data_IF_840700378773
#
_entry.id   IF_840700378773
#
_cell.length_a   1.000
_cell.length_b   1.000
_cell.length_c   1.000
_cell.angle_alpha   90.00
_cell.angle_beta   90.00
_cell.angle_gamma   90.00
#
_symmetry.space_group_name_H-M   'P 1'
#
loop_
_entity.id
_entity.type
_entity.pdbx_description
1 polymer ?
#
# COMPACT_ATOMS: atom_id res chain seq x y z
N UNK A 1 15.72 -50.80 20.04
CA UNK A 1 16.29 -49.99 19.02
C UNK A 1 14.82 -49.10 18.58
N UNK A 2 14.76 -48.12 19.17
CA UNK A 2 13.68 -47.33 18.74
C UNK A 2 14.18 -45.77 18.14
N UNK A 3 14.52 -45.49 17.60
CA UNK A 3 14.89 -44.35 16.42
C UNK A 3 13.92 -43.17 16.67
N UNK A 4 13.99 -42.27 17.47
CA UNK A 4 13.01 -41.18 17.40
C UNK A 4 12.91 -40.44 16.16
N UNK A 5 12.12 -40.49 14.98
CA UNK A 5 11.76 -39.34 14.21
C UNK A 5 11.79 -37.59 14.87
N UNK A 6 13.08 -37.28 15.05
CA UNK A 6 13.14 -35.31 15.31
C UNK A 6 11.92 -35.04 14.37
N UNK A 7 11.00 -34.52 15.29
CA UNK A 7 9.49 -33.68 14.74
C UNK A 7 10.20 -32.10 14.48
N UNK A 8 10.73 -31.70 13.14
CA UNK A 8 11.12 -30.74 12.97
C UNK A 8 10.12 -29.40 13.41
N UNK A 9 9.85 -29.01 14.51
CA UNK A 9 9.18 -28.26 14.91
C UNK A 9 9.21 -26.93 14.19
N UNK A 10 8.89 -26.72 13.55
CA UNK A 10 8.09 -25.47 12.51
C UNK A 10 7.71 -24.21 13.90
N UNK A 11 8.87 -23.54 14.13
CA UNK A 11 8.97 -22.10 14.64
C UNK A 11 8.07 -21.26 13.92
N UNK A 12 6.53 -21.31 13.76
CA UNK A 12 5.85 -20.35 13.35
C UNK A 12 6.34 -18.98 14.29
N UNK A 13 6.68 -18.69 14.10
CA UNK A 13 6.97 -17.19 14.81
C UNK A 13 5.76 -15.94 14.36
N UNK A 14 5.45 -15.12 15.14
CA UNK A 14 4.65 -14.95 15.25
C UNK A 14 3.94 -14.28 13.67
N UNK A 15 2.91 -14.39 13.11
CA UNK A 15 3.19 -13.81 11.17
C UNK A 15 2.95 -12.41 11.33
N UNK A 16 4.37 -11.91 10.82
CA UNK A 16 3.93 -10.67 11.01
C UNK A 16 3.36 -10.33 10.21
N UNK A 17 2.65 -8.80 10.88
CA UNK A 17 1.52 -8.65 10.57
C UNK A 17 1.49 -7.76 9.13
N UNK A 18 0.25 -8.39 8.38
CA UNK A 18 0.91 -7.87 6.92
C UNK A 18 -0.21 -6.09 7.17
N UNK A 19 0.47 -5.52 5.94
CA UNK A 19 -0.39 -3.58 5.12
C UNK A 19 -0.94 -4.80 3.97
N UNK A 20 -2.30 -4.90 4.51
CA UNK A 20 -3.23 -5.16 3.17
C UNK A 20 -3.65 -4.09 2.16
N UNK A 21 -3.35 -4.22 0.82
CA UNK A 21 -4.40 -2.94 0.26
C UNK A 21 -5.59 -3.31 -0.12
N UNK A 22 -6.30 -2.42 0.36
CA UNK A 22 -8.02 -2.86 -0.34
C UNK A 22 -8.27 -2.26 -1.66
N UNK A 23 -7.68 -1.10 -1.77
CA UNK A 23 -7.81 0.00 -3.00
C UNK A 23 -6.78 0.18 -3.93
N UNK A 24 -6.09 0.19 -4.73
CA UNK A 24 -5.08 0.40 -5.61
C UNK A 24 -5.18 1.32 -6.44
N UNK A 25 -5.49 3.02 -6.42
CA UNK A 25 -5.43 3.69 -7.43
C UNK A 25 -3.87 4.29 -8.17
N UNK A 26 -3.91 5.27 -8.89
CA UNK A 26 -2.22 5.45 -9.76
C UNK A 26 -2.05 6.54 -9.14
N UNK A 27 -3.12 7.00 -8.06
CA UNK A 27 -2.21 8.12 -6.90
C UNK A 27 -2.49 7.75 -5.85
N UNK A 28 -3.61 7.08 -5.64
CA UNK A 28 -3.98 7.27 -3.87
C UNK A 28 -4.21 5.16 -3.91
N UNK A 29 -4.37 4.99 -2.59
CA UNK A 29 -3.81 3.40 -1.68
C UNK A 29 -4.91 3.63 -0.61
N UNK A 30 -5.78 2.87 -0.79
CA UNK A 30 -6.42 2.35 0.60
C UNK A 30 -5.81 0.96 1.22
N UNK A 31 -5.48 1.29 2.54
CA UNK A 31 -4.45 0.13 2.96
C UNK A 31 -5.60 -0.43 4.67
N UNK A 32 -5.32 -1.81 4.41
CA UNK A 32 -5.83 -1.86 6.05
C UNK A 32 -4.66 -2.67 6.76
N UNK A 33 -4.41 -2.39 8.27
CA UNK A 33 -3.33 -3.53 9.04
C UNK A 33 -4.22 -4.11 10.28
N UNK A 34 -3.89 -5.40 10.88
CA UNK A 34 -4.30 -5.37 12.21
C UNK A 34 -3.70 -4.46 13.83
N UNK A 35 -4.42 -3.94 14.35
CA UNK A 35 -4.58 -3.50 15.30
C UNK A 35 -3.43 -3.35 16.22
N UNK A 36 -2.49 -2.46 16.47
CA UNK A 36 -1.07 -2.25 17.81
C UNK A 36 -2.23 -2.80 18.98
N UNK A 37 -1.66 -4.08 19.96
CA UNK A 37 -1.73 -4.27 20.88
C UNK A 37 -1.57 -3.18 22.31
N UNK A 38 -2.73 -3.03 22.78
CA UNK A 38 -2.41 -1.89 23.88
C UNK A 38 -2.31 -2.84 24.93
N UNK A 39 -1.16 -2.05 26.24
CA UNK A 39 -1.25 -2.89 27.05
C UNK A 39 -2.08 -2.16 28.67
N UNK A 40 -2.64 -3.34 29.31
CA UNK A 40 -3.12 -2.40 30.58
C UNK A 40 -4.20 -1.15 30.07
N UNK A 41 -4.74 0.14 29.91
CA UNK A 41 -5.77 0.75 30.31
C UNK A 41 -5.36 1.68 29.25
N UNK A 42 -4.05 1.69 28.90
CA UNK A 42 -3.83 2.15 27.24
C UNK A 42 -5.07 2.22 26.18
N UNK A 43 -5.80 3.41 25.75
CA UNK A 43 -6.75 3.71 24.77
C UNK A 43 -6.47 4.05 23.94
N UNK A 44 -5.08 5.00 23.32
CA UNK A 44 -4.61 5.52 22.25
C UNK A 44 -3.59 5.49 21.75
N UNK A 45 -3.29 5.05 20.29
CA UNK A 45 -2.11 5.05 19.88
C UNK A 45 -1.73 5.88 18.74
N UNK A 46 -1.06 5.74 18.24
CA UNK A 46 -0.38 6.76 17.15
C UNK A 46 0.09 5.83 16.15
N UNK A 47 -0.09 6.11 14.87
CA UNK A 47 0.14 5.05 13.67
C UNK A 47 0.95 5.71 12.67
N UNK A 48 2.12 5.78 12.34
CA UNK A 48 3.18 6.48 11.02
C UNK A 48 2.87 5.40 9.93
N UNK A 49 2.47 6.05 8.82
CA UNK A 49 2.62 5.18 7.23
C UNK A 49 3.35 5.49 6.61
N UNK A 50 4.60 4.98 6.46
CA UNK A 50 6.08 5.54 5.70
C UNK A 50 5.88 4.07 4.35
N UNK A 51 5.54 4.96 2.99
CA UNK A 51 6.29 4.97 1.95
C UNK A 51 7.42 4.87 1.52
N UNK A 52 8.40 3.59 1.36
CA UNK A 52 9.43 3.54 0.63
C UNK A 52 9.38 3.09 -1.50
N UNK A 53 10.26 4.12 -2.13
CA UNK A 53 9.82 3.35 -3.31
C UNK A 53 11.38 2.27 -3.60
N UNK A 54 11.03 1.51 -4.56
CA UNK A 54 11.26 0.44 -4.80
C UNK A 54 12.46 0.57 -6.35
N UNK A 55 13.74 0.72 -6.53
CA UNK A 55 14.24 1.07 -7.93
C UNK A 55 14.26 -0.37 -8.93
N UNK A 56 13.76 -1.37 -7.99
CA UNK A 56 13.44 -2.68 -9.02
C UNK A 56 12.88 -3.84 -8.06
N UNK A 57 13.13 -4.83 -8.76
CA UNK A 57 12.43 -6.07 -8.00
C UNK A 57 12.96 -6.65 -6.61
N UNK A 58 14.02 -6.59 -6.95
CA UNK A 58 15.43 -7.46 -5.89
C UNK A 58 15.21 -6.46 -4.61
N UNK A 59 15.13 -4.90 -5.09
CA UNK A 59 15.41 -3.66 -3.94
C UNK A 59 15.03 -3.77 -2.61
N UNK A 60 15.98 -4.07 -1.71
CA UNK A 60 15.38 -4.19 -0.35
C UNK A 60 14.93 -2.48 0.30
N UNK A 61 13.77 -2.37 0.85
CA UNK A 61 13.37 -0.93 1.49
C UNK A 61 14.40 -0.54 2.37
N UNK A 62 14.68 0.32 1.92
CA UNK A 62 15.63 1.74 3.28
C UNK A 62 14.30 2.69 3.56
N UNK A 63 13.88 2.03 4.57
CA UNK A 63 12.99 3.54 4.85
C UNK A 63 13.57 4.25 5.63
N UNK A 64 14.90 4.32 6.38
CA UNK A 64 15.65 5.37 7.20
C UNK A 64 15.95 6.51 6.15
N UNK A 65 16.71 5.61 4.62
CA UNK A 65 17.15 6.94 4.14
C UNK A 65 16.36 7.71 3.24
N UNK A 66 15.37 6.52 2.63
CA UNK A 66 14.34 6.56 1.46
C UNK A 66 13.36 6.68 1.63
N UNK A 67 12.43 6.64 2.72
CA UNK A 67 11.29 6.21 3.66
C UNK A 67 10.51 7.76 3.32
N UNK A 68 9.20 7.67 2.87
CA UNK A 68 8.21 9.20 3.21
C UNK A 68 7.61 9.14 3.83
N UNK A 69 7.29 9.57 5.14
CA UNK A 69 6.04 9.46 5.87
C UNK A 69 4.95 10.31 4.96
N UNK A 70 3.76 9.01 4.81
CA UNK A 70 2.80 9.48 3.85
C UNK A 70 0.86 9.63 4.38
N UNK A 71 1.25 9.34 5.88
CA UNK A 71 0.13 9.38 6.87
C UNK A 71 0.50 9.41 8.30
N UNK A 72 -0.23 9.66 8.94
CA UNK A 72 -0.39 9.83 10.77
C UNK A 72 -1.55 9.64 11.03
N UNK A 73 -1.59 9.06 11.94
CA UNK A 73 -3.00 8.94 12.69
C UNK A 73 -2.95 8.59 13.84
N UNK A 74 -3.68 9.57 14.82
CA UNK A 74 -3.78 9.47 16.34
C UNK A 74 -5.32 8.39 16.40
N UNK A 75 -5.36 7.27 16.90
CA UNK A 75 -7.03 6.53 17.44
C UNK A 75 -7.22 6.13 19.03
N UNK A 76 -8.44 6.64 19.02
CA UNK A 76 -8.83 6.53 20.65
C UNK A 76 -9.32 5.21 20.41
N UNK A 77 -9.69 4.40 21.30
CA UNK A 77 -10.49 2.67 21.34
C UNK A 77 -10.42 2.16 19.76
N UNK A 78 -8.93 1.81 19.00
CA UNK A 78 -9.07 1.15 17.97
C UNK A 78 -9.93 -0.16 18.03
N UNK A 79 -10.46 0.12 16.53
CA UNK A 79 -11.23 -1.57 16.09
C UNK A 79 -10.05 -2.96 15.99
N UNK A 80 -10.61 -3.51 15.76
CA UNK A 80 -9.55 -5.08 15.45
C UNK A 80 -8.75 -4.66 14.21
N UNK A 81 -9.00 -4.01 13.05
CA UNK A 81 -8.75 -3.63 12.01
C UNK A 81 -8.69 -2.02 11.70
N UNK A 82 -7.45 -1.53 11.43
CA UNK A 82 -7.20 0.25 10.82
C UNK A 82 -7.38 0.43 9.69
N UNK A 83 -7.26 1.13 9.20
CA UNK A 83 -7.61 1.65 7.89
C UNK A 83 -7.05 3.17 7.62
N UNK A 84 -6.56 2.84 6.46
CA UNK A 84 -6.39 4.34 5.91
C UNK A 84 -6.23 4.85 4.28
N UNK A 85 -6.08 5.86 4.01
CA UNK A 85 -6.05 6.31 2.59
C UNK A 85 -4.65 6.79 2.71
N UNK A 86 -3.55 6.40 1.89
CA UNK A 86 -2.29 6.75 1.31
C UNK A 86 -2.64 7.62 0.01
N UNK A 87 -2.38 8.92 0.46
CA UNK A 87 -2.35 9.94 -0.85
C UNK A 87 -1.09 10.39 -1.73
N UNK A 88 -1.37 11.28 -2.78
CA UNK A 88 -0.03 11.36 -3.30
C UNK A 88 1.07 10.44 -3.80
N UNK A 89 0.56 9.49 -4.57
CA UNK A 89 1.81 8.54 -4.92
C UNK A 89 2.06 8.80 -6.45
N UNK A 90 2.82 8.21 -6.57
CA UNK A 90 3.12 8.38 -8.12
C UNK A 90 2.49 7.44 -8.96
N UNK A 91 1.84 7.78 -10.06
CA UNK A 91 2.23 6.53 -10.91
C UNK A 91 3.07 5.89 -11.35
N UNK A 92 2.69 4.50 -12.29
CA UNK A 92 4.05 3.31 -12.77
C UNK A 92 4.93 3.34 -11.74
N UNK A 93 4.42 3.72 -10.67
CA UNK A 93 5.86 3.49 -9.63
C UNK A 93 5.99 2.29 -8.38
N UNK A 94 6.87 1.81 -7.94
CA UNK A 94 6.89 0.48 -7.07
C UNK A 94 7.15 1.06 -5.94
N UNK A 95 6.31 0.54 -4.93
CA UNK A 95 6.10 0.55 -3.55
C UNK A 95 6.55 -0.41 -2.95
N UNK A 96 7.06 0.09 -1.11
CA UNK A 96 6.56 -0.99 0.17
C UNK A 96 5.98 0.22 0.79
N UNK A 97 5.15 0.04 2.05
CA UNK A 97 4.98 0.71 2.50
C UNK A 97 4.89 -0.21 4.30
N UNK A 98 5.82 0.62 4.89
CA UNK A 98 6.02 0.68 6.51
C UNK A 98 4.68 1.07 7.51
N UNK A 99 4.09 0.35 8.52
CA UNK A 99 3.44 0.81 9.65
C UNK A 99 3.88 0.98 10.73
N UNK A 100 4.29 1.65 11.61
CA UNK A 100 5.10 2.03 12.60
C UNK A 100 4.06 2.44 13.66
N UNK A 101 3.78 2.19 14.89
CA UNK A 101 2.95 1.70 15.77
C UNK A 101 3.88 2.90 17.42
N UNK A 102 3.37 4.04 18.27
CA UNK A 102 3.78 4.43 19.60
C UNK A 102 2.37 4.61 20.35
N UNK A 103 2.62 4.65 21.34
CA UNK A 103 2.49 5.34 22.40
C UNK A 103 2.66 7.02 22.60
N UNK A 104 1.48 7.70 22.14
CA UNK A 104 1.88 9.11 22.17
C UNK A 104 2.26 9.97 23.18
N UNK A 105 1.78 9.32 24.77
CA UNK A 105 1.86 10.01 25.69
C UNK A 105 3.19 9.06 26.84
N UNK A 106 3.23 7.77 26.57
CA UNK A 106 3.52 7.43 27.38
C UNK A 106 4.98 6.27 27.04
N UNK A 107 6.42 6.15 27.82
CA UNK A 107 7.35 5.79 27.36
C UNK A 107 8.35 6.41 26.60
N UNK A 108 9.45 5.73 25.97
CA UNK A 108 10.25 6.82 25.20
C UNK A 108 9.42 7.05 23.83
N UNK A 109 8.83 7.91 23.51
CA UNK A 109 7.97 8.37 22.01
C UNK A 109 8.66 7.82 20.89
N UNK A 110 9.43 7.03 20.86
CA UNK A 110 9.90 6.27 19.39
C UNK A 110 8.84 5.68 19.14
N UNK A 111 8.71 6.04 17.68
CA UNK A 111 8.18 4.84 17.05
C UNK A 111 8.65 3.40 17.24
N UNK A 112 7.70 1.88 17.05
CA UNK A 112 8.09 1.12 16.37
C UNK A 112 8.30 0.80 15.79
N UNK A 113 9.73 -0.15 15.58
CA UNK A 113 9.90 -0.17 14.32
C UNK A 113 9.00 -1.30 13.28
N UNK A 114 8.56 -1.20 12.51
CA UNK A 114 8.20 -2.22 11.40
C UNK A 114 7.22 -3.47 11.86
N UNK A 115 5.91 -2.40 12.36
CA UNK A 115 5.03 -3.44 12.64
C UNK A 115 3.90 -4.13 11.63
N UNK A 116 3.97 -3.50 11.18
CA UNK A 116 3.40 -4.28 9.64
C UNK A 116 4.12 -3.49 8.27
N UNK A 117 3.93 -4.39 7.93
CA UNK A 117 5.10 -4.95 5.95
C UNK A 117 3.95 -4.78 4.84
N UNK A 118 3.68 -3.87 4.00
CA UNK A 118 2.57 -4.82 2.74
C UNK A 118 4.05 -5.36 1.64
N UNK A 119 3.39 -6.23 1.30
CA UNK A 119 4.23 -6.34 -0.05
C UNK A 119 4.58 -5.71 -1.38
N UNK A 120 5.63 -5.52 -1.89
CA UNK A 120 5.96 -4.82 -2.89
C UNK A 120 4.07 -4.66 -3.83
N UNK A 121 4.32 -3.73 -4.07
CA UNK A 121 3.61 -3.05 -5.11
C UNK A 121 3.54 -2.06 -6.07
N UNK A 122 2.83 -2.20 -7.85
CA UNK A 122 2.89 -1.28 -8.44
C UNK A 122 1.80 -0.32 -8.85
N UNK A 123 1.93 0.66 -8.69
CA UNK A 123 0.18 1.52 -8.73
C UNK A 123 0.26 1.61 -10.34
N UNK A 124 -1.02 1.29 -10.71
CA UNK A 124 -1.77 1.48 -11.84
C UNK A 124 -1.07 2.52 -12.75
N UNK A 125 -1.21 2.92 -13.95
CA UNK A 125 -1.54 4.25 -15.12
C UNK A 125 -2.62 4.91 -14.84
N UNK A 126 -2.41 6.14 -14.69
CA UNK A 126 -3.24 6.95 -14.71
C UNK A 126 -4.63 6.76 -16.18
N UNK A 127 -6.01 6.07 -15.92
CA UNK A 127 -6.66 6.21 -17.20
C UNK A 127 -6.47 7.17 -17.43
N UNK A 128 -6.59 6.85 -19.38
CA UNK A 128 -6.39 7.75 -20.26
C UNK A 128 -8.08 8.15 -20.39
N UNK A 129 -8.41 9.55 -20.35
CA UNK A 129 -9.72 10.18 -20.77
C UNK A 129 -10.45 9.28 -22.14
N UNK A 130 -11.40 9.04 -22.68
CA UNK A 130 -11.58 8.38 -23.69
C UNK A 130 -11.56 9.35 -24.75
N UNK A 131 -10.89 9.10 -25.95
CA UNK A 131 -10.85 10.07 -27.11
C UNK A 131 -12.12 10.78 -27.28
N UNK A 132 -12.20 11.37 -27.74
CA UNK A 132 -13.47 12.69 -28.53
C UNK A 132 -13.56 11.59 -29.41
N UNK A 133 -15.17 11.30 -29.91
CA UNK A 133 -15.16 10.44 -31.32
C UNK A 133 -14.53 11.83 -32.32
N UNK A 134 -13.89 11.21 -33.49
CA UNK A 134 -13.78 11.50 -34.51
C UNK A 134 -14.80 12.21 -35.27
N UNK A 135 -15.13 12.82 -36.29
CA UNK A 135 -16.08 13.29 -37.27
C UNK A 135 -15.51 12.49 -38.37
N UNK A 136 -16.36 11.46 -38.58
CA UNK A 136 -16.21 11.08 -39.77
C UNK A 136 -16.87 11.69 -41.20
N UNK A 137 -16.05 12.43 -42.17
CA UNK A 137 -16.21 12.90 -43.20
C UNK A 137 -17.01 12.21 -43.93
N UNK A 138 -18.61 11.83 -44.11
CA UNK A 138 -19.12 11.82 -45.94
C UNK A 138 -18.58 12.38 -47.19
N UNK A 139 -17.42 11.44 -47.30
CA UNK A 139 -17.33 11.73 -48.79
C UNK A 139 -18.56 12.13 -49.63
N UNK A 140 -18.29 13.04 -50.32
CA UNK A 140 -19.25 13.36 -51.27
C UNK A 140 -19.08 12.71 -52.52
N UNK A 141 -20.58 12.03 -53.01
CA UNK A 141 -20.34 11.47 -54.15
C UNK A 141 -19.97 12.10 -55.52
N UNK A 142 -18.63 11.30 -56.15
CA UNK A 142 -17.86 11.98 -57.16
C UNK A 142 -18.91 12.05 -58.03
N UNK A 143 -18.75 13.51 -58.65
CA UNK A 143 -19.82 13.45 -59.86
C UNK A 143 -18.61 12.47 -61.23
N UNK A 144 -19.28 11.37 -61.78
CA UNK A 144 -19.12 10.67 -62.28
C UNK A 144 -20.32 10.42 -64.00
N UNK A 145 -20.29 11.63 -65.09
CA UNK A 145 -20.36 11.33 -66.16
C UNK A 145 -22.37 11.63 -66.67
N UNK A 146 -22.51 12.73 -67.12
CA UNK A 146 -24.39 12.47 -67.88
C UNK A 146 -23.61 11.16 -69.41
N UNK A 147 -24.14 9.91 -69.46
CA UNK A 147 -24.79 9.51 -70.67
C UNK A 147 -24.51 10.18 -72.13
N UNK A 148 -24.03 9.54 -72.74
CA UNK A 148 -24.36 10.14 -74.33
C UNK A 148 -24.83 8.88 -75.25
#
# INVERSE_FOLDING_TARGET
>A
DAVEEEEARAETGPAAACVELTRLGARELDISWPAFALQGSLTMVEYRVTACLLAGTEDSPDFESRGVVVATLTLEKQSEQVTATVPGLFPNTRYVLRVDARYPHIGKRAFSSGKALSPAFLTPFPARPPLPPVPVALEPPSPHDPAE
#
